data_IF_267703539225
#
_entry.id   IF_267703539225
#
_cell.length_a   1.000
_cell.length_b   1.000
_cell.length_c   1.000
_cell.angle_alpha   90.00
_cell.angle_beta   90.00
_cell.angle_gamma   90.00
#
_symmetry.space_group_name_H-M   'P 1'
#
loop_
_entity.id
_entity.type
_entity.pdbx_description
1 polymer ?
#
# COMPACT_ATOMS: atom_id res chain seq x y z
N UNK A 1 -19.28 -5.16 -15.70
CA UNK A 1 -19.28 -4.35 -14.22
C UNK A 1 -17.87 -4.00 -13.95
N UNK A 2 -17.36 -3.62 -12.73
CA UNK A 2 -16.36 -3.31 -12.29
C UNK A 2 -15.27 -4.88 -12.16
N UNK A 3 -14.01 -4.59 -12.48
CA UNK A 3 -12.91 -5.91 -12.60
C UNK A 3 -12.67 -6.19 -11.03
N UNK A 4 -12.19 -7.12 -10.23
CA UNK A 4 -11.85 -7.53 -9.54
C UNK A 4 -10.26 -6.37 -8.80
N UNK A 5 -10.89 -5.78 -8.12
CA UNK A 5 -9.84 -5.03 -7.57
C UNK A 5 -10.09 -3.47 -8.32
N UNK A 6 -11.10 -3.47 -9.28
CA UNK A 6 -11.31 -1.70 -9.77
C UNK A 6 -11.87 -1.38 -8.60
N UNK A 7 -11.45 0.16 -8.44
CA UNK A 7 -11.90 1.36 -7.75
C UNK A 7 -12.90 1.78 -8.87
N UNK A 8 -14.47 2.11 -7.98
CA UNK A 8 -15.24 3.03 -8.88
C UNK A 8 -14.95 4.79 -9.23
N UNK A 9 -13.96 4.91 -7.69
CA UNK A 9 -13.31 6.38 -7.80
C UNK A 9 -12.08 6.20 -6.90
N UNK A 10 -11.04 6.98 -7.53
CA UNK A 10 -9.93 7.06 -6.98
C UNK A 10 -9.44 7.70 -6.04
N UNK A 11 -8.95 7.44 -4.77
CA UNK A 11 -8.31 8.91 -3.97
C UNK A 11 -8.47 9.68 -4.09
N UNK A 12 -8.40 10.54 -3.68
CA UNK A 12 -7.78 12.34 -3.93
C UNK A 12 -6.70 12.35 -2.75
N UNK A 13 -5.22 12.70 -3.45
CA UNK A 13 -4.37 12.98 -2.63
C UNK A 13 -4.54 13.83 -1.13
N UNK A 14 -4.90 12.85 0.01
CA UNK A 14 -5.61 13.82 1.06
C UNK A 14 -4.45 14.04 1.73
N UNK A 15 -4.86 15.64 2.61
CA UNK A 15 -3.78 16.18 3.71
C UNK A 15 -3.67 15.27 4.78
N UNK A 16 -4.01 13.96 5.06
CA UNK A 16 -3.79 13.01 5.64
C UNK A 16 -2.35 12.97 6.34
N UNK A 17 -1.01 12.73 5.40
CA UNK A 17 0.26 12.98 5.51
C UNK A 17 0.91 14.35 5.71
N UNK A 18 0.45 15.02 6.79
CA UNK A 18 1.39 15.70 6.99
C UNK A 18 1.86 16.80 6.12
N UNK A 19 1.11 17.35 4.78
CA UNK A 19 1.77 17.99 3.79
C UNK A 19 2.35 19.01 3.71
N UNK A 20 3.72 19.48 4.02
CA UNK A 20 4.16 20.98 3.82
C UNK A 20 4.16 21.70 2.15
N UNK A 21 3.29 22.66 2.06
CA UNK A 21 3.24 23.27 0.64
C UNK A 21 4.45 24.19 0.44
N UNK A 22 4.84 24.20 -0.76
CA UNK A 22 6.24 24.46 -1.45
C UNK A 22 5.30 25.98 -1.95
N UNK A 23 6.09 26.85 -2.29
CA UNK A 23 5.59 28.19 -2.76
C UNK A 23 4.97 28.00 -3.95
N UNK A 24 5.56 27.03 -4.88
CA UNK A 24 4.61 26.37 -6.17
C UNK A 24 3.60 25.18 -5.51
N UNK A 25 2.32 26.31 -5.43
CA UNK A 25 1.29 25.98 -4.63
C UNK A 25 0.08 24.20 -5.42
N UNK A 26 1.06 24.10 -6.46
CA UNK A 26 0.57 22.71 -6.80
C UNK A 26 1.48 21.67 -6.58
N UNK A 27 2.53 21.78 -5.25
CA UNK A 27 3.47 20.65 -5.15
C UNK A 27 3.61 20.83 -3.87
N UNK A 28 3.46 19.77 -3.03
CA UNK A 28 3.13 19.41 -1.80
C UNK A 28 4.61 18.57 -1.36
N UNK A 29 5.06 18.34 -0.03
CA UNK A 29 5.93 17.52 0.33
C UNK A 29 5.61 16.80 1.44
N UNK A 30 5.25 15.25 1.37
CA UNK A 30 4.56 14.59 2.09
C UNK A 30 5.65 14.31 3.21
N UNK A 31 5.26 14.15 4.69
CA UNK A 31 6.40 13.53 5.46
C UNK A 31 6.94 12.20 5.96
N UNK A 32 7.97 11.72 5.71
CA UNK A 32 8.20 10.32 6.24
C UNK A 32 7.45 9.62 7.18
N UNK A 33 6.91 8.51 6.73
CA UNK A 33 6.36 7.57 7.41
C UNK A 33 7.40 7.00 8.25
N UNK A 34 7.46 6.55 9.83
CA UNK A 34 8.35 6.00 10.75
C UNK A 34 8.03 4.49 9.92
N UNK A 35 9.49 4.04 9.46
CA UNK A 35 9.82 2.97 8.78
C UNK A 35 10.51 1.82 9.70
N UNK A 36 10.35 0.64 9.59
CA UNK A 36 10.45 -0.35 10.23
C UNK A 36 11.16 -1.30 9.05
N UNK A 37 12.63 -1.17 8.92
CA UNK A 37 13.49 -1.83 7.88
C UNK A 37 13.14 -3.46 7.94
N UNK A 38 13.83 -3.64 9.75
CA UNK A 38 13.66 -5.32 9.59
C UNK A 38 12.45 -6.10 9.63
N UNK A 39 11.47 -5.27 10.09
CA UNK A 39 10.08 -5.72 9.73
C UNK A 39 9.51 -5.80 8.19
N UNK A 40 10.06 -4.94 7.45
CA UNK A 40 10.08 -4.70 5.74
C UNK A 40 10.43 -5.75 5.27
N UNK A 41 11.90 -5.95 5.59
CA UNK A 41 13.04 -7.03 4.91
C UNK A 41 12.33 -8.75 5.70
N UNK A 42 12.12 -8.78 6.46
CA UNK A 42 11.69 -10.06 6.79
C UNK A 42 10.23 -10.27 6.05
N UNK A 43 9.19 -9.33 6.31
CA UNK A 43 7.79 -9.41 5.22
C UNK A 43 8.07 -9.43 3.87
N UNK A 44 9.46 -8.75 3.05
CA UNK A 44 9.49 -8.88 1.99
C UNK A 44 10.06 -10.65 1.32
N UNK A 45 10.76 -11.12 2.51
CA UNK A 45 10.90 -12.40 1.90
C UNK A 45 10.14 -13.25 2.27
N UNK A 46 9.25 -12.86 3.18
CA UNK A 46 7.92 -14.40 2.97
C UNK A 46 7.08 -13.95 1.77
N UNK A 47 6.89 -12.72 0.73
CA UNK A 47 6.23 -12.46 -0.20
C UNK A 47 6.79 -13.24 -1.18
N UNK A 48 8.40 -13.21 -1.41
CA UNK A 48 9.09 -13.74 -2.32
C UNK A 48 9.03 -14.92 -2.28
N UNK A 49 8.49 -16.11 -1.32
CA UNK A 49 8.79 -17.08 -0.92
C UNK A 49 7.48 -17.43 -1.18
N UNK A 50 6.59 -16.82 -0.96
CA UNK A 50 5.03 -17.37 -1.33
C UNK A 50 4.01 -16.99 -2.46
N UNK A 51 4.96 -16.23 -3.02
CA UNK A 51 4.88 -15.45 -4.76
C UNK A 51 5.95 -16.96 -5.74
N UNK A 52 6.59 -17.31 -4.86
CA UNK A 52 7.14 -18.66 -5.68
C UNK A 52 6.29 -20.17 -5.74
N UNK A 53 5.91 -20.46 -4.77
CA UNK A 53 5.13 -21.59 -4.09
C UNK A 53 3.81 -21.52 -4.42
N UNK A 54 3.60 -20.70 -5.47
CA UNK A 54 2.24 -20.06 -5.38
C UNK A 54 0.77 -20.08 -4.49
N UNK A 55 1.17 -19.62 -3.28
CA UNK A 55 0.36 -19.50 -1.71
C UNK A 55 -0.59 -19.31 -2.33
N UNK A 56 -1.78 -19.02 -1.49
CA UNK A 56 -3.01 -18.37 -1.87
C UNK A 56 -2.90 -17.19 -0.81
N UNK A 57 -1.94 -17.04 0.19
CA UNK A 57 -1.38 -16.17 1.08
C UNK A 57 -1.38 -14.79 0.58
N UNK A 58 -1.36 -14.54 -0.72
CA UNK A 58 -0.33 -13.03 -1.21
C UNK A 58 -0.94 -11.94 -0.77
N UNK A 59 -2.54 -11.79 -0.56
CA UNK A 59 -3.32 -11.12 -0.11
C UNK A 59 -3.30 -10.42 1.25
N UNK A 60 -2.93 -11.41 2.13
CA UNK A 60 -3.02 -11.29 3.32
C UNK A 60 -1.18 -10.72 3.47
N UNK A 61 0.12 -11.15 3.25
CA UNK A 61 1.06 -10.78 3.04
C UNK A 61 1.27 -8.97 2.59
N UNK A 62 0.86 -9.36 1.72
CA UNK A 62 0.73 -7.80 0.84
C UNK A 62 -0.11 -6.90 2.49
N UNK A 63 -0.82 -7.31 2.63
CA UNK A 63 -2.15 -6.41 3.67
C UNK A 63 -1.14 -6.08 5.04
N UNK A 64 -0.45 -7.05 5.41
CA UNK A 64 0.49 -7.21 6.62
C UNK A 64 2.13 -5.81 6.12
N UNK A 65 2.41 -5.81 4.88
CA UNK A 65 3.37 -4.78 4.54
C UNK A 65 2.90 -3.60 3.92
N UNK A 66 1.37 -2.90 3.58
CA UNK A 66 1.16 -2.15 2.98
C UNK A 66 -0.34 -1.86 3.95
N UNK A 67 -0.55 -1.64 4.93
CA UNK A 67 -1.49 -1.92 6.44
C UNK A 67 -3.01 -1.09 5.69
N UNK A 68 -2.35 0.06 4.72
CA UNK A 68 -3.96 0.51 4.39
C UNK A 68 -4.58 -0.07 2.75
N UNK A 69 -3.49 -1.21 2.26
CA UNK A 69 -4.30 -2.21 1.52
C UNK A 69 -5.70 -2.87 1.68
N UNK A 70 -6.55 -2.61 0.88
CA UNK A 70 -7.73 -3.29 1.45
C UNK A 70 -8.02 -4.62 0.52
N UNK A 71 -8.25 -6.01 0.85
CA UNK A 71 -8.43 -7.15 0.31
C UNK A 71 -9.31 -6.84 0.11
N UNK A 72 -9.83 -6.93 -1.46
CA UNK A 72 -11.06 -6.84 -2.02
C UNK A 72 -12.23 -8.44 -1.47
N UNK A 73 -13.38 -8.23 -1.19
CA UNK A 73 -13.79 -9.33 -0.58
C UNK A 73 -15.07 -9.68 -2.18
N UNK A 74 -14.57 -9.19 -2.93
CA UNK A 74 -15.42 -9.50 -3.90
C UNK A 74 -15.10 -10.74 -5.02
N UNK A 75 -15.25 -11.64 -4.91
CA UNK A 75 -14.72 -12.87 -5.74
C UNK A 75 -15.30 -12.45 -7.45
#
# INVERSE_FOLDING_TARGET
GLRPGEKLYEERLMDEEGMQKTPNGLINIAQPIKFDEENFWKTMEGLYTAAYEETPKMKELVKQLVPTYKIDGRE
#
